data_IF_392163456446
#
_entry.id   IF_392163456446
#
_cell.length_a   1.000
_cell.length_b   1.000
_cell.length_c   1.000
_cell.angle_alpha   90.00
_cell.angle_beta   90.00
_cell.angle_gamma   90.00
#
_symmetry.space_group_name_H-M   'P 1'
#
loop_
_entity.id
_entity.type
_entity.pdbx_description
1 polymer ?
#
# COMPACT_ATOMS: atom_id res chain seq x y z
N UNK A 1 5.09 -14.62 0.36
CA UNK A 1 5.85 -15.16 1.07
C UNK A 1 6.76 -13.77 1.19
N UNK A 2 6.84 -13.19 2.49
CA UNK A 2 7.53 -11.95 2.72
C UNK A 2 9.19 -12.04 3.18
N UNK A 3 9.67 -11.59 1.91
CA UNK A 3 10.83 -11.95 2.14
C UNK A 3 11.76 -11.13 3.16
N UNK A 4 11.86 -11.24 4.46
CA UNK A 4 12.49 -10.26 5.59
C UNK A 4 13.96 -10.11 5.52
N UNK A 5 14.17 -9.28 4.67
CA UNK A 5 15.57 -8.74 5.02
C UNK A 5 16.25 -8.38 6.42
N UNK A 6 17.11 -9.10 6.83
CA UNK A 6 18.02 -8.72 7.95
C UNK A 6 18.55 -7.92 8.26
N UNK A 7 18.29 -7.00 9.03
CA UNK A 7 19.03 -5.71 9.46
C UNK A 7 20.36 -5.42 8.97
N UNK A 8 21.14 -6.41 9.36
CA UNK A 8 21.99 -6.71 8.88
C UNK A 8 22.69 -6.10 7.04
N UNK A 9 21.63 -6.44 6.53
CA UNK A 9 21.54 -6.52 5.27
C UNK A 9 21.19 -5.70 4.37
N UNK A 10 20.82 -4.44 5.55
CA UNK A 10 20.11 -3.17 4.75
C UNK A 10 20.44 -1.82 5.56
N UNK A 11 20.70 -0.46 4.97
CA UNK A 11 21.12 0.53 5.17
C UNK A 11 19.51 1.26 4.76
N UNK A 12 18.51 1.95 5.86
CA UNK A 12 17.52 2.86 5.20
C UNK A 12 17.43 3.87 6.34
N UNK A 13 17.70 4.99 5.19
CA UNK A 13 17.29 6.18 6.19
C UNK A 13 16.09 6.30 6.32
N UNK A 14 15.38 7.41 7.26
CA UNK A 14 13.90 7.59 7.44
C UNK A 14 13.36 8.60 6.42
N UNK A 15 12.81 8.25 5.59
CA UNK A 15 11.92 9.16 4.38
C UNK A 15 11.14 10.58 4.54
N UNK A 16 11.14 11.66 3.79
CA UNK A 16 10.64 12.93 4.35
C UNK A 16 9.14 12.99 3.87
N UNK A 17 8.74 11.96 3.59
CA UNK A 17 7.23 11.96 2.65
C UNK A 17 6.62 10.73 3.18
N UNK A 18 5.19 11.14 3.83
CA UNK A 18 4.45 10.48 4.78
C UNK A 18 3.81 9.37 3.63
N UNK A 19 4.17 8.22 3.70
CA UNK A 19 3.39 7.50 2.55
C UNK A 19 1.57 6.61 2.88
N UNK A 20 1.13 6.82 1.88
CA UNK A 20 -0.52 6.07 2.52
C UNK A 20 0.04 4.73 2.47
N UNK A 21 -1.41 4.37 2.98
CA UNK A 21 -1.46 2.53 2.92
C UNK A 21 -1.69 1.88 1.46
N UNK A 22 -0.60 1.01 1.08
CA UNK A 22 -0.21 0.61 -0.34
C UNK A 22 -1.05 -0.80 -0.55
N UNK A 23 -2.04 -1.20 -1.30
CA UNK A 23 -2.25 -2.19 -1.98
C UNK A 23 -1.96 -2.22 -3.36
N UNK A 24 -0.55 -3.07 -3.77
CA UNK A 24 0.02 -3.27 -4.40
C UNK A 24 0.53 -4.88 -4.84
N UNK A 25 0.20 -5.36 -6.45
CA UNK A 25 0.44 -6.81 -6.82
C UNK A 25 1.74 -6.51 -7.09
N UNK A 26 2.79 -7.76 -7.63
CA UNK A 26 4.11 -7.60 -8.07
C UNK A 26 5.14 -7.70 -7.76
N UNK A 27 6.43 -7.80 -8.67
CA UNK A 27 7.40 -7.52 -8.32
C UNK A 27 8.39 -6.78 -6.96
N UNK A 28 8.78 -7.21 -6.10
CA UNK A 28 8.93 -6.74 -4.80
C UNK A 28 10.18 -5.53 -5.21
N UNK A 29 10.62 -6.04 -5.87
CA UNK A 29 11.89 -4.59 -6.50
C UNK A 29 10.73 -3.50 -7.59
N UNK A 30 9.94 -3.57 -8.19
CA UNK A 30 8.94 -2.89 -8.76
C UNK A 30 8.55 -1.66 -7.71
N UNK A 31 8.19 -2.43 -6.70
CA UNK A 31 7.51 -1.61 -6.01
C UNK A 31 8.33 -1.14 -4.82
N UNK A 32 9.13 -1.34 -4.46
CA UNK A 32 10.56 -0.59 -4.04
C UNK A 32 10.83 0.73 -4.89
N UNK A 33 10.88 0.39 -6.46
CA UNK A 33 11.25 1.74 -7.69
C UNK A 33 10.16 2.72 -7.33
N UNK A 34 9.17 2.79 -7.06
CA UNK A 34 7.64 3.13 -6.96
C UNK A 34 7.73 3.92 -5.48
N UNK A 35 8.42 3.56 -4.37
CA UNK A 35 8.59 4.37 -3.57
C UNK A 35 9.46 4.94 -3.86
N UNK A 36 11.19 4.77 -4.03
CA UNK A 36 12.13 5.85 -4.49
C UNK A 36 11.37 6.63 -5.54
N UNK A 37 10.83 6.25 -6.33
CA UNK A 37 10.33 7.62 -7.12
C UNK A 37 9.62 8.81 -6.25
N UNK A 38 8.17 7.74 -5.11
CA UNK A 38 8.05 8.55 -4.59
C UNK A 38 8.58 9.94 -3.75
N UNK A 39 9.21 9.24 -2.80
CA UNK A 39 10.25 10.15 -2.12
C UNK A 39 11.42 10.44 -2.79
N UNK A 40 12.21 10.77 -3.66
CA UNK A 40 12.93 11.28 -5.06
C UNK A 40 13.79 10.52 -4.47
N UNK A 41 14.19 9.55 -3.50
CA UNK A 41 15.53 8.75 -3.25
C UNK A 41 16.36 8.05 -3.97
N UNK A 42 16.97 7.40 -3.13
CA UNK A 42 17.75 6.22 -4.19
C UNK A 42 17.57 5.08 -3.75
N UNK A 43 17.65 3.93 -4.44
CA UNK A 43 17.70 2.28 -3.74
C UNK A 43 18.66 2.25 -4.73
N UNK A 44 20.10 1.63 -3.77
CA UNK A 44 21.28 1.08 -4.55
C UNK A 44 21.98 -0.60 -3.64
N UNK A 45 22.98 -0.91 -4.56
CA UNK A 45 23.13 -2.15 -3.21
C UNK A 45 24.46 -1.01 -3.05
N UNK A 46 25.28 -1.16 -1.74
CA UNK A 46 26.37 -0.94 -1.38
C UNK A 46 27.64 -1.64 -2.02
N UNK A 47 28.50 -1.95 -1.57
CA UNK A 47 29.78 -2.11 -1.97
C UNK A 47 30.41 -3.43 -0.82
N UNK A 48 29.41 -3.18 0.14
CA UNK A 48 29.20 -4.67 1.57
C UNK A 48 27.95 -5.76 0.65
N UNK A 49 27.76 -5.51 -0.02
CA UNK A 49 26.11 -6.21 -0.65
C UNK A 49 25.10 -6.07 0.15
N UNK A 50 24.64 -4.74 0.89
CA UNK A 50 23.75 -4.18 1.49
C UNK A 50 22.25 -3.27 0.62
N UNK A 51 21.71 -3.44 0.66
CA UNK A 51 20.55 -2.45 0.37
C UNK A 51 20.69 -1.58 0.85
N UNK A 52 21.01 -0.09 0.51
CA UNK A 52 21.04 0.92 0.74
C UNK A 52 19.69 1.85 0.19
N UNK A 53 18.91 2.57 0.80
CA UNK A 53 17.81 3.53 0.60
C UNK A 53 18.01 4.83 1.11
N UNK A 54 18.61 5.38 0.29
CA UNK A 54 18.75 7.32 0.70
C UNK A 54 17.40 7.90 0.09
N UNK A 55 17.19 9.05 1.25
CA UNK A 55 16.29 9.44 0.93
C UNK A 55 16.81 10.96 0.21
N UNK A 56 15.99 11.87 -0.10
CA UNK A 56 15.95 12.77 -1.03
C UNK A 56 17.08 13.85 -0.59
N UNK A 57 17.49 13.97 0.76
CA UNK A 57 18.05 15.18 1.60
C UNK A 57 19.32 14.73 1.86
N UNK A 58 19.31 13.06 1.81
CA UNK A 58 20.80 12.38 2.37
C UNK A 58 21.84 12.44 1.27
N UNK A 59 21.57 13.36 0.14
CA UNK A 59 23.20 13.94 -0.63
C UNK A 59 23.48 15.57 -0.08
N UNK A 60 22.55 15.80 0.52
CA UNK A 60 22.64 17.33 0.57
C UNK A 60 23.32 17.32 2.14
N UNK A 61 22.30 16.66 2.90
CA UNK A 61 22.96 16.97 4.15
C UNK A 61 24.29 15.58 4.92
N UNK A 62 24.31 14.72 3.74
CA UNK A 62 25.65 14.03 4.57
C UNK A 62 27.00 15.27 4.92
N UNK A 63 27.90 14.40 5.69
CA UNK A 63 28.92 15.24 6.16
C UNK A 63 29.99 15.16 5.21
N UNK A 64 29.83 13.60 4.10
CA UNK A 64 30.33 13.63 2.81
C UNK A 64 30.09 15.03 1.82
N UNK A 65 28.78 15.37 1.71
CA UNK A 65 28.45 16.37 0.36
C UNK A 65 28.37 17.42 1.47
N UNK A 66 28.41 17.99 2.20
CA UNK A 66 29.04 19.07 3.12
C UNK A 66 30.58 19.66 2.78
N UNK A 67 31.32 18.92 3.34
CA UNK A 67 32.60 18.75 3.27
C UNK A 67 33.08 18.79 2.20
N UNK A 68 34.13 19.79 2.00
CA UNK A 68 35.07 19.94 0.49
C UNK A 68 35.81 18.84 0.79
N UNK A 69 35.52 17.77 -0.59
CA UNK A 69 36.43 16.62 -1.17
C UNK A 69 37.67 16.27 -1.53
N UNK A 70 37.98 18.10 -2.23
CA UNK A 70 39.05 18.41 -2.68
C UNK A 70 39.37 19.84 -3.27
N UNK A 71 40.17 20.44 -3.13
CA UNK A 71 40.97 21.30 -3.51
C UNK A 71 41.63 21.67 -4.87
N UNK A 72 41.29 22.58 -6.09
CA UNK A 72 41.86 22.24 -7.13
C UNK A 72 42.34 23.78 -7.25
N UNK A 73 43.93 23.81 -7.61
CA UNK A 73 44.86 24.91 -7.89
C UNK A 73 46.04 24.91 -9.13
N UNK A 74 46.18 26.10 -9.53
CA UNK A 74 47.79 25.90 -10.51
C UNK A 74 48.49 26.50 -10.01
N UNK A 75 48.28 26.33 -8.85
CA UNK A 75 50.04 26.82 -8.14
C UNK A 75 50.43 25.72 -7.33
N UNK A 76 50.18 24.29 -7.63
CA UNK A 76 50.95 23.49 -7.18
C UNK A 76 50.67 22.81 -5.91
N UNK A 77 49.84 23.79 -5.13
CA UNK A 77 49.34 23.42 -3.93
C UNK A 77 48.35 22.37 -3.32
N UNK A 78 47.33 21.87 -4.44
CA UNK A 78 46.26 21.53 -4.51
C UNK A 78 46.27 20.32 -6.16
N UNK A 79 44.89 20.05 -5.93
CA UNK A 79 44.79 19.09 -7.26
C UNK A 79 45.18 19.87 -8.23
N UNK A 80 45.60 19.69 -9.66
CA UNK A 80 46.16 20.50 -10.62
C UNK A 80 44.69 20.19 -11.44
N UNK A 81 44.40 21.13 -12.70
CA UNK A 81 43.06 21.01 -13.19
C UNK A 81 43.62 21.90 -14.68
N UNK A 82 43.46 21.24 -16.11
CA UNK A 82 43.27 21.52 -17.24
C UNK A 82 42.52 22.48 -17.72
N UNK A 83 41.66 22.93 -17.03
CA UNK A 83 40.04 24.05 -17.33
C UNK A 83 39.34 23.56 -16.40
N UNK A 84 38.29 24.37 -16.32
CA UNK A 84 36.96 24.51 -15.36
C UNK A 84 35.92 25.52 -16.74
N UNK A 85 34.67 24.61 -16.87
CA UNK A 85 34.14 25.43 -17.59
C UNK A 85 32.94 25.14 -16.54
N UNK A 86 32.38 26.23 -16.34
CA UNK A 86 30.60 26.29 -16.18
C UNK A 86 29.89 26.55 -17.04
N UNK A 87 28.42 26.43 -16.95
CA UNK A 87 27.18 26.43 -17.84
C UNK A 87 26.35 26.48 -16.78
N UNK A 88 25.86 28.07 -17.24
CA UNK A 88 24.35 28.13 -17.05
C UNK A 88 23.36 28.09 -17.79
N UNK A 89 23.02 27.24 -17.92
CA UNK A 89 21.34 26.84 -19.15
C UNK A 89 20.18 27.02 -18.16
N UNK A 90 19.83 28.31 -19.23
CA UNK A 90 18.32 28.33 -18.60
C UNK A 90 17.23 27.31 -19.46
N UNK A 91 17.55 26.61 -19.67
CA UNK A 91 16.77 25.60 -20.16
C UNK A 91 16.54 24.57 -19.29
N UNK A 92 17.57 24.30 -17.98
CA UNK A 92 17.16 23.28 -16.78
C UNK A 92 16.70 24.56 -15.89
N UNK A 93 15.75 25.62 -15.83
CA UNK A 93 14.68 26.29 -15.27
C UNK A 93 13.82 25.70 -15.43
N UNK A 94 13.10 25.00 -14.20
CA UNK A 94 11.45 25.04 -14.36
C UNK A 94 11.12 25.56 -12.70
N UNK A 95 10.07 26.29 -13.06
CA UNK A 95 9.31 26.70 -12.33
C UNK A 95 7.88 26.18 -11.69
N UNK A 96 7.46 25.02 -12.84
CA UNK A 96 5.99 24.59 -12.20
C UNK A 96 6.38 23.20 -12.30
N UNK A 97 5.93 22.01 -11.69
CA UNK A 97 5.90 21.20 -11.82
C UNK A 97 3.89 20.62 -11.53
N UNK A 98 3.93 19.60 -12.56
CA UNK A 98 2.60 19.15 -12.21
C UNK A 98 2.82 17.64 -12.06
N UNK A 99 2.21 17.18 -11.07
CA UNK A 99 1.95 15.79 -10.66
C UNK A 99 0.47 14.76 -10.70
N UNK A 100 0.57 14.26 -10.91
CA UNK A 100 -0.79 13.36 -10.98
C UNK A 100 -0.40 12.32 -9.41
N UNK A 101 -2.12 12.49 -8.97
CA UNK A 101 -1.97 11.82 -7.49
C UNK A 101 -3.36 11.02 -7.41
N UNK A 102 -3.40 10.06 -6.50
CA UNK A 102 -4.74 9.31 -6.66
C UNK A 102 -5.20 9.20 -5.10
N UNK A 103 -5.88 9.21 -4.30
CA UNK A 103 -6.17 9.63 -3.20
C UNK A 103 -6.59 8.14 -2.39
N UNK A 104 -5.77 7.53 -1.59
CA UNK A 104 -6.60 6.27 -1.02
C UNK A 104 -8.04 6.74 0.63
N UNK A 105 -8.73 6.23 0.75
CA UNK A 105 -9.50 6.40 1.49
C UNK A 105 -10.55 5.44 1.91
N UNK A 106 -10.23 5.20 3.40
CA UNK A 106 -10.73 4.31 4.33
C UNK A 106 -11.85 4.46 4.61
N UNK A 107 -12.97 3.58 4.16
CA UNK A 107 -14.44 3.62 4.78
C UNK A 107 -14.47 3.33 6.31
N UNK A 108 -15.74 3.56 6.38
CA UNK A 108 -16.16 2.69 8.03
C UNK A 108 -16.50 1.48 7.48
N UNK A 109 -16.64 0.69 8.96
CA UNK A 109 -16.80 -0.72 8.94
C UNK A 109 -18.03 -1.02 8.16
N UNK A 110 -18.18 -1.86 7.22
CA UNK A 110 -18.68 -2.52 6.49
C UNK A 110 -19.26 -3.95 6.20
N UNK A 111 -20.29 -4.39 6.13
CA UNK A 111 -20.12 -5.79 5.25
C UNK A 111 -19.62 -5.62 3.26
N UNK A 112 -18.42 -6.74 3.86
CA UNK A 112 -17.72 -6.48 2.37
C UNK A 112 -17.73 -7.94 1.13
N UNK A 113 -18.40 -8.66 2.03
CA UNK A 113 -18.59 -10.16 1.60
C UNK A 113 -19.97 -11.18 2.35
N UNK A 114 -20.40 -11.40 1.72
CA UNK A 114 -21.55 -12.46 2.13
C UNK A 114 -21.68 -13.76 1.11
N UNK A 115 -21.86 -14.64 2.23
CA UNK A 115 -21.45 -16.36 1.56
C UNK A 115 -23.21 -16.44 0.75
N UNK A 116 -22.62 -17.00 -0.72
CA UNK A 116 -24.46 -17.06 -0.85
C UNK A 116 -24.90 -18.05 -0.34
N UNK A 117 -25.06 -18.18 1.09
CA UNK A 117 -26.05 -19.58 1.36
C UNK A 117 -27.54 -19.56 0.76
N UNK A 118 -28.23 -20.20 0.60
CA UNK A 118 -29.64 -20.64 0.25
C UNK A 118 -30.12 -19.31 -0.16
N UNK A 119 -30.18 -18.18 -0.12
CA UNK A 119 -30.82 -17.08 -0.56
C UNK A 119 -31.26 -17.18 -2.62
N UNK A 120 -29.98 -18.29 -3.12
CA UNK A 120 -30.58 -18.43 -4.89
C UNK A 120 -30.95 -20.04 -4.53
N UNK A 121 -31.27 -19.87 -4.14
CA UNK A 121 -32.07 -21.78 -4.09
C UNK A 121 -30.84 -23.00 -3.83
N UNK A 122 -30.06 -22.88 -3.33
CA UNK A 122 -29.35 -23.82 -2.55
C UNK A 122 -29.00 -23.96 -1.59
N UNK A 123 -28.93 -25.42 -0.94
CA UNK A 123 -29.19 -25.39 0.50
C UNK A 123 -27.79 -25.02 1.15
N UNK A 124 -28.50 -25.01 2.35
CA UNK A 124 -27.58 -24.12 3.66
C UNK A 124 -26.20 -24.97 3.69
N UNK A 125 -24.48 -25.03 3.58
CA UNK A 125 -23.55 -26.07 3.91
C UNK A 125 -24.15 -26.72 5.08
N UNK A 126 -23.79 -27.87 5.16
CA UNK A 126 -23.98 -28.78 6.23
C UNK A 126 -22.92 -29.30 6.40
N UNK A 127 -22.28 -29.13 7.68
CA UNK A 127 -21.10 -29.44 8.25
C UNK A 127 -21.72 -30.85 9.21
N UNK A 128 -20.82 -31.78 9.18
CA UNK A 128 -20.89 -33.36 9.82
C UNK A 128 -19.98 -33.00 11.27
N UNK A 129 -20.42 -33.82 12.29
CA UNK A 129 -19.48 -33.51 13.56
C UNK A 129 -18.11 -33.81 13.33
N UNK A 130 -17.30 -32.93 13.91
CA UNK A 130 -16.35 -32.65 13.58
C UNK A 130 -15.56 -32.60 12.02
N UNK A 131 -16.48 -31.90 11.20
CA UNK A 131 -16.06 -31.57 10.07
C UNK A 131 -15.07 -30.48 10.28
N UNK A 132 -14.33 -30.02 9.26
CA UNK A 132 -13.65 -28.85 8.62
C UNK A 132 -14.24 -28.61 7.61
N UNK A 133 -14.38 -26.82 7.25
CA UNK A 133 -14.38 -26.31 6.07
C UNK A 133 -13.19 -25.20 5.69
N UNK A 134 -13.01 -24.85 4.78
CA UNK A 134 -12.75 -23.79 4.70
C UNK A 134 -13.50 -23.09 3.22
N UNK A 135 -13.73 -21.68 3.60
CA UNK A 135 -14.46 -20.66 2.92
C UNK A 135 -13.68 -19.33 2.92
N UNK A 136 -13.29 -18.63 1.52
CA UNK A 136 -12.87 -17.57 1.03
C UNK A 136 -13.66 -16.74 0.19
N UNK A 137 -13.59 -15.31 1.70
CA UNK A 137 -14.04 -14.41 1.19
C UNK A 137 -13.12 -12.87 0.58
N UNK A 138 -13.55 -13.00 -0.67
CA UNK A 138 -12.89 -12.25 -1.71
C UNK A 138 -13.36 -10.71 -1.43
N UNK A 139 -12.75 -9.50 -1.67
CA UNK A 139 -13.18 -8.43 -1.83
C UNK A 139 -11.87 -7.75 -3.17
N UNK A 140 -12.42 -6.25 -3.57
CA UNK A 140 -13.61 -6.84 -4.01
C UNK A 140 -14.21 -7.20 -4.38
N UNK A 141 -15.84 -7.37 -4.42
CA UNK A 141 -16.65 -7.70 -4.99
C UNK A 141 -17.02 -7.34 -6.85
N UNK A 142 -17.75 -8.00 -7.76
CA UNK A 142 -18.22 -7.34 -8.55
C UNK A 142 -19.07 -5.96 -8.49
N UNK A 143 -19.88 -6.05 -7.51
CA UNK A 143 -20.76 -4.75 -6.68
C UNK A 143 -20.20 -4.20 -5.95
N UNK A 144 -18.72 -3.81 -5.56
CA UNK A 144 -18.34 -3.39 -5.28
C UNK A 144 -18.22 -1.91 -5.73
N UNK A 145 -17.91 -1.63 -7.13
CA UNK A 145 -18.19 -0.72 -8.00
C UNK A 145 -15.90 -0.78 -8.40
N UNK A 146 -15.75 0.54 -9.30
CA UNK A 146 -14.52 0.07 -10.02
C UNK A 146 -13.49 0.66 -9.24
N UNK A 147 -13.37 1.78 -8.10
CA UNK A 147 -12.79 2.68 -7.43
C UNK A 147 -12.17 2.06 -6.07
N UNK A 148 -12.90 1.02 -5.47
CA UNK A 148 -12.92 -0.38 -4.77
C UNK A 148 -11.38 -1.08 -4.86
N UNK A 149 -10.49 -0.86 -4.46
CA UNK A 149 -8.84 -1.28 -4.39
C UNK A 149 -8.84 -2.61 -3.60
N UNK A 150 -9.49 -2.73 -2.15
CA UNK A 150 -9.21 -3.99 -1.54
C UNK A 150 -9.65 -3.00 0.09
N UNK A 151 -9.42 -4.21 1.15
CA UNK A 151 -9.33 -4.08 2.60
C UNK A 151 -8.51 -3.42 3.21
N UNK A 152 -8.68 -2.12 4.00
CA UNK A 152 -7.65 -2.20 5.06
C UNK A 152 -7.36 -3.27 6.39
N UNK A 153 -8.76 -2.73 6.47
CA UNK A 153 -8.83 -4.11 7.69
C UNK A 153 -9.96 -4.84 7.60
N UNK A 154 -9.48 -5.91 7.98
CA UNK A 154 -11.12 -7.42 8.40
C UNK A 154 -11.38 -7.49 9.59
N UNK A 155 -12.51 -7.05 9.90
CA UNK A 155 -12.99 -7.61 11.19
C UNK A 155 -13.05 -9.17 11.80
N UNK A 156 -12.66 -9.57 13.10
CA UNK A 156 -12.95 -10.45 13.44
C UNK A 156 -14.73 -10.85 13.39
N UNK A 157 -14.59 -11.95 12.94
CA UNK A 157 -16.32 -12.91 12.85
C UNK A 157 -17.07 -12.58 14.43
N UNK A 158 -17.83 -11.90 14.04
CA UNK A 158 -18.64 -11.93 15.98
C UNK A 158 -19.92 -12.98 15.72
N UNK A 159 -19.93 -14.26 16.50
CA UNK A 159 -20.94 -14.72 16.93
C UNK A 159 -22.11 -14.23 16.57
N UNK A 160 -23.52 -14.74 15.79
CA UNK A 160 -24.66 -14.35 15.43
C UNK A 160 -24.40 -13.20 14.83
N UNK A 161 -23.95 -12.27 14.90
CA UNK A 161 -23.51 -11.09 13.81
C UNK A 161 -23.17 -11.38 12.26
N UNK A 162 -21.87 -12.25 12.38
CA UNK A 162 -21.67 -12.68 11.12
C UNK A 162 -21.45 -14.25 10.72
N UNK A 163 -21.94 -15.09 11.96
CA UNK A 163 -22.31 -16.20 11.28
C UNK A 163 -23.31 -16.95 12.26
N UNK A 164 -24.04 -17.74 11.55
CA UNK A 164 -24.87 -18.45 12.37
C UNK A 164 -24.83 -20.03 12.09
N UNK A 165 -25.07 -20.66 12.80
CA UNK A 165 -25.55 -22.35 12.68
C UNK A 165 -26.72 -22.96 13.44
N UNK A 166 -27.58 -23.70 12.65
CA UNK A 166 -28.39 -24.12 13.07
C UNK A 166 -28.86 -25.87 13.38
N UNK A 167 -29.46 -26.44 13.63
CA UNK A 167 -29.90 -28.36 13.28
C UNK A 167 -30.80 -28.27 11.82
N UNK A 168 -31.22 -27.50 11.41
CA UNK A 168 -32.07 -27.31 10.19
C UNK A 168 -31.61 -26.51 8.75
N UNK A 169 -31.47 -26.87 7.63
CA UNK A 169 -30.53 -26.17 6.70
C UNK A 169 -31.79 -24.77 6.54
N UNK A 170 -32.77 -24.56 7.21
CA UNK A 170 -33.95 -23.62 7.04
C UNK A 170 -33.68 -22.13 7.95
N UNK A 171 -32.74 -22.55 9.02
CA UNK A 171 -32.44 -22.17 10.22
C UNK A 171 -33.18 -22.24 11.41
N UNK A 172 -34.39 -23.15 11.36
CA UNK A 172 -34.72 -23.41 12.80
C UNK A 172 -34.23 -24.49 13.24
N UNK A 173 -34.65 -24.77 14.53
CA UNK A 173 -34.17 -25.90 15.38
C UNK A 173 -33.02 -25.00 16.21
N UNK A 174 -32.43 -25.95 16.95
CA UNK A 174 -31.20 -25.73 18.08
C UNK A 174 -30.53 -24.86 17.57
N UNK A 175 -29.87 -23.85 18.04
CA UNK A 175 -28.70 -23.24 17.52
C UNK A 175 -27.56 -23.36 18.22
N UNK A 176 -26.47 -23.92 17.35
CA UNK A 176 -25.20 -24.51 17.24
C UNK A 176 -24.36 -23.23 17.20
N UNK A 177 -24.48 -21.92 17.36
CA UNK A 177 -23.72 -20.74 16.63
C UNK A 177 -22.01 -21.13 17.33
N UNK A 178 -23.13 -21.31 18.71
CA UNK A 178 -21.62 -21.51 19.50
C UNK A 178 -20.40 -22.83 19.74
N UNK A 179 -20.51 -23.54 19.01
CA UNK A 179 -20.47 -24.99 18.64
C UNK A 179 -19.00 -25.04 17.52
N UNK A 180 -19.25 -23.85 16.64
CA UNK A 180 -18.60 -23.40 16.14
C UNK A 180 -17.24 -23.25 16.51
N UNK A 181 -16.08 -23.64 15.70
CA UNK A 181 -14.91 -23.25 16.30
C UNK A 181 -14.59 -22.38 14.37
N UNK A 182 -13.91 -21.13 14.42
CA UNK A 182 -13.74 -19.99 13.77
C UNK A 182 -12.13 -19.83 13.76
N UNK A 183 -11.39 -19.99 13.12
CA UNK A 183 -9.61 -19.48 12.21
C UNK A 183 -10.47 -18.89 11.07
N UNK A 184 -9.27 -17.79 11.06
CA UNK A 184 -9.26 -16.88 10.17
C UNK A 184 -7.30 -16.51 9.55
N UNK A 185 -7.13 -16.42 8.35
CA UNK A 185 -6.39 -15.89 7.55
C UNK A 185 -6.24 -14.79 6.94
N UNK A 186 -6.13 -12.95 7.76
CA UNK A 186 -6.86 -12.16 6.55
C UNK A 186 -5.74 -11.64 5.85
N UNK A 187 -5.78 -11.25 4.46
CA UNK A 187 -4.88 -10.42 3.55
C UNK A 187 -5.95 -9.48 3.00
N UNK A 188 -5.24 -8.70 2.12
CA UNK A 188 -5.47 -7.64 1.75
C UNK A 188 -7.21 -7.04 0.82
N UNK A 189 -7.11 -8.26 0.03
CA UNK A 189 -8.22 -8.24 -0.66
C UNK A 189 -8.69 -10.02 -0.35
N UNK A 190 -8.64 -10.97 0.60
CA UNK A 190 -9.37 -11.75 0.75
C UNK A 190 -9.35 -12.38 2.64
N UNK A 191 -10.30 -13.14 3.09
CA UNK A 191 -10.25 -13.04 4.10
C UNK A 191 -10.71 -14.95 3.94
N UNK A 192 -9.62 -15.88 4.45
CA UNK A 192 -10.06 -17.26 4.43
C UNK A 192 -10.55 -17.50 5.97
N UNK A 193 -11.78 -18.20 5.64
CA UNK A 193 -12.14 -18.61 6.88
C UNK A 193 -12.37 -19.95 7.08
N UNK A 194 -12.03 -20.68 8.06
CA UNK A 194 -11.98 -21.85 8.19
C UNK A 194 -12.81 -21.98 9.50
N UNK A 195 -13.94 -23.22 8.94
CA UNK A 195 -14.76 -23.12 10.29
C UNK A 195 -15.15 -24.74 10.65
N UNK A 196 -14.49 -25.01 11.95
CA UNK A 196 -14.70 -26.62 12.34
C UNK A 196 -16.23 -26.49 13.19
N UNK A 197 -16.87 -27.33 13.25
CA UNK A 197 -18.15 -28.40 13.68
C UNK A 197 -17.75 -28.83 15.09
N UNK A 198 -17.52 -28.31 16.07
CA UNK A 198 -17.41 -28.81 17.77
C UNK A 198 -18.18 -29.36 17.63
N UNK A 199 -20.16 -29.26 17.36
CA UNK A 199 -20.84 -30.13 17.85
C UNK A 199 -21.15 -31.48 17.52
N UNK A 200 -21.56 -32.37 18.74
CA UNK A 200 -21.49 -34.03 18.27
C UNK A 200 -23.07 -34.20 17.31
N UNK A 201 -23.13 -33.08 16.75
CA UNK A 201 -24.34 -33.44 15.66
C UNK A 201 -24.31 -32.81 14.25
N UNK A 202 -24.72 -33.31 13.23
CA UNK A 202 -24.78 -32.55 12.11
C UNK A 202 -25.43 -31.11 12.11
N UNK A 203 -24.51 -30.33 11.68
CA UNK A 203 -25.17 -28.35 11.67
C UNK A 203 -25.15 -27.76 10.35
N UNK A 204 -25.77 -26.83 10.33
CA UNK A 204 -26.14 -26.02 8.72
C UNK A 204 -25.85 -24.61 8.82
N UNK A 205 -25.07 -24.43 8.19
CA UNK A 205 -24.13 -23.05 7.99
C UNK A 205 -25.25 -21.63 7.76
N UNK A 206 -26.14 -21.18 8.64
CA UNK A 206 -27.30 -20.54 7.91
C UNK A 206 -27.04 -18.85 7.94
N UNK A 207 -25.81 -18.21 8.31
CA UNK A 207 -25.26 -16.97 7.93
C UNK A 207 -23.59 -17.38 8.12
N UNK A 208 -23.25 -16.66 7.15
CA UNK A 208 -22.18 -16.27 6.62
C UNK A 208 -21.64 -14.78 5.94
N UNK A 209 -20.82 -14.41 6.72
CA UNK A 209 -20.65 -12.76 6.12
C UNK A 209 -19.28 -12.19 6.46
N UNK A 210 -18.34 -11.62 6.01
CA UNK A 210 -17.20 -10.93 6.41
C UNK A 210 -17.33 -9.39 6.40
N UNK A 211 -16.79 -8.72 7.24
CA UNK A 211 -17.11 -7.22 7.80
C UNK A 211 -15.43 -6.34 7.58
N UNK A 212 -15.09 -5.70 7.14
CA UNK A 212 -14.07 -4.44 7.38
C UNK A 212 -14.18 -3.49 6.99
N UNK A 213 -12.96 -2.74 6.60
CA UNK A 213 -13.24 -1.36 6.09
C UNK A 213 -12.37 -1.19 4.87
N UNK A 214 -13.31 -0.86 3.97
CA UNK A 214 -13.13 -0.57 2.35
C UNK A 214 -12.09 0.08 1.69
N UNK A 215 -10.85 0.20 1.14
CA UNK A 215 -10.31 0.98 0.58
C UNK A 215 -10.81 1.33 -0.88
N UNK A 216 -10.94 2.92 -1.04
CA UNK A 216 -11.43 3.20 -2.79
C UNK A 216 -10.18 4.24 -3.01
N UNK A 217 -10.40 4.70 -4.38
CA UNK A 217 -8.79 4.94 -4.72
C UNK A 217 -9.62 6.27 -5.43
N UNK A 218 -9.69 7.48 -5.50
CA UNK A 218 -10.46 8.58 -5.87
C UNK A 218 -9.75 8.64 -7.92
N UNK A 219 -10.73 9.46 -8.52
CA UNK A 219 -9.87 9.59 -9.90
C UNK A 219 -8.37 10.45 -9.89
N UNK A 220 -7.46 9.98 -10.31
CA UNK A 220 -6.62 11.39 -10.77
C UNK A 220 -6.37 12.54 -10.70
N UNK A 221 -6.01 13.35 -9.64
CA UNK A 221 -6.03 14.63 -9.87
C UNK A 221 -4.65 15.20 -9.88
N UNK A 222 -4.55 16.13 -10.92
CA UNK A 222 -3.33 16.51 -10.88
C UNK A 222 -3.04 18.26 -9.99
N UNK A 223 -1.70 17.64 -9.17
CA UNK A 223 -1.52 18.69 -7.73
C UNK A 223 -0.43 19.43 -9.12
N UNK A 224 -0.48 20.77 -8.27
CA UNK A 224 0.72 21.80 -9.02
C UNK A 224 1.70 22.20 -7.99
N UNK A 225 2.62 22.47 -7.80
CA UNK A 225 3.63 22.81 -7.20
C UNK A 225 4.61 24.08 -8.05
N UNK A 226 4.53 25.38 -8.13
CA UNK A 226 5.21 26.53 -8.51
C UNK A 226 5.95 27.60 -7.99
N UNK A 227 7.08 28.45 -8.41
CA UNK A 227 7.34 29.08 -7.99
C UNK A 227 7.26 30.59 -8.71
N UNK A 228 5.69 31.52 -7.88
CA UNK A 228 5.93 32.58 -8.38
C UNK A 228 6.87 33.79 -8.85
N UNK A 229 7.37 33.84 -7.96
CA UNK A 229 8.65 34.20 -8.12
C UNK A 229 9.66 34.52 -9.16
N UNK A 230 10.18 32.98 -9.58
CA UNK A 230 10.88 32.96 -10.57
C UNK A 230 9.94 32.73 -11.98
N UNK A 231 8.99 32.35 -12.30
CA UNK A 231 7.69 32.62 -13.48
C UNK A 231 7.47 34.17 -13.65
N UNK A 232 7.70 35.25 -12.78
CA UNK A 232 8.07 36.58 -13.06
C UNK A 232 9.55 36.61 -13.50
N UNK A 233 10.11 36.00 -12.87
CA UNK A 233 11.41 36.72 -13.61
C UNK A 233 12.18 35.96 -14.77
N UNK A 234 11.64 34.49 -15.38
CA UNK A 234 11.71 33.66 -15.83
C UNK A 234 10.72 33.93 -16.93
N UNK A 235 9.04 33.70 -17.20
CA UNK A 235 8.58 33.13 -17.16
C UNK A 235 7.89 31.66 -17.12
N UNK A 236 6.72 31.54 -17.60
CA UNK A 236 6.65 30.12 -17.22
C UNK A 236 7.52 29.00 -17.80
N UNK A 237 7.86 27.94 -16.99
CA UNK A 237 8.55 26.93 -17.08
C UNK A 237 8.33 25.73 -16.48
N UNK A 238 7.02 25.15 -17.19
CA UNK A 238 6.52 23.32 -16.40
C UNK A 238 7.72 22.67 -17.01
N UNK A 239 7.99 21.90 -16.01
CA UNK A 239 8.41 20.70 -16.40
C UNK A 239 8.09 19.38 -17.32
N UNK A 240 8.47 18.87 -18.10
CA UNK A 240 8.17 18.07 -18.98
C UNK A 240 7.72 16.53 -18.41
N UNK A 241 8.46 16.02 -17.08
CA UNK A 241 8.12 15.04 -17.18
C UNK A 241 6.87 14.92 -15.99
N UNK A 242 6.22 15.01 -15.69
CA UNK A 242 5.60 15.42 -14.75
C UNK A 242 6.40 14.28 -13.11
N UNK A 243 5.97 14.41 -12.19
CA UNK A 243 6.71 13.69 -10.72
C UNK A 243 5.49 12.75 -10.55
N UNK A 244 5.86 11.26 -10.80
CA UNK A 244 4.79 10.43 -10.48
C UNK A 244 4.66 10.05 -9.25
N UNK A 245 3.93 10.79 -8.46
CA UNK A 245 4.21 10.90 -7.19
C UNK A 245 2.81 9.44 -6.27
N UNK A 246 2.84 8.54 -6.58
CA UNK A 246 1.56 7.74 -6.69
C UNK A 246 0.95 7.46 -4.93
N UNK A 247 2.50 7.76 -4.41
CA UNK A 247 1.70 6.96 -2.78
C UNK A 247 1.55 8.39 -1.65
N UNK A 248 1.49 9.59 -1.99
CA UNK A 248 1.21 10.72 -1.40
C UNK A 248 0.10 10.98 -1.35
N UNK A 249 -0.56 11.50 0.11
CA UNK A 249 -1.98 11.41 0.64
C UNK A 249 -2.42 12.33 0.76
N UNK A 250 -1.74 13.55 0.77
CA UNK A 250 -2.24 14.73 0.22
C UNK A 250 -1.85 15.90 -0.26
N UNK A 251 -2.18 16.93 -0.64
CA UNK A 251 -2.05 17.24 -1.55
C UNK A 251 -0.65 18.61 -1.00
N UNK A 252 -0.47 18.63 0.17
CA UNK A 252 0.56 19.30 1.25
C UNK A 252 1.86 18.40 0.94
N UNK A 253 1.71 17.60 1.09
CA UNK A 253 2.76 16.77 1.02
C UNK A 253 3.29 16.92 -0.62
N UNK A 254 2.67 16.95 -1.73
CA UNK A 254 3.37 16.93 -2.94
C UNK A 254 3.81 18.18 -3.31
N UNK A 255 3.90 19.19 -2.62
CA UNK A 255 4.21 20.20 -3.12
C UNK A 255 5.45 20.38 -2.92
#
# INVERSE_FOLDING_TARGET
>A
DAVSWGAGLRTLDTGQTTMTRFFGSGKALSLMRQVEATEAGFIRETKDGKIAFEDRHHRVTSSTSKTSQATFADDGTALSYTGVQQEDSMGLVYNEFLSPISIFTVAGVATLWTHPLATTGGAAPALEAGEVIEIVAAYPTPAAGTNVVGVDAWTTLASTTDYLANAAADGTGTNHTSDLGIALTKASTTMEIQITNNAAVKVYLTKLQARGTAVTVSDPATMKADDATSQTAYGLRTYPRGIEAKWIPTQEEAK
#
